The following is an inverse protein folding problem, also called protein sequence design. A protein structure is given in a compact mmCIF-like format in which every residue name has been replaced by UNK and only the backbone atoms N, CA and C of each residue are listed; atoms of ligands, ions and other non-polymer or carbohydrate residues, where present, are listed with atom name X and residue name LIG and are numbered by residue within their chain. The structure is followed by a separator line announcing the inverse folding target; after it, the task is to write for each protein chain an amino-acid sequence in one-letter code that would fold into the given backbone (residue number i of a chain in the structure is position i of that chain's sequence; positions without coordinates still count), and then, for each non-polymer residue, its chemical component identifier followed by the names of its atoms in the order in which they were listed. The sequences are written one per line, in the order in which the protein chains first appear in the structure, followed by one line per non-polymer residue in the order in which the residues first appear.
data_IF_661145305632
#
_entry.id   IF_661145305632
#
_cell.length_a   1.000
_cell.length_b   1.000
_cell.length_c   1.000
_cell.angle_alpha   90.00
_cell.angle_beta   90.00
_cell.angle_gamma   90.00
#
_symmetry.space_group_name_H-M   'P 1'
#
loop_
_entity.id
_entity.type
_entity.pdbx_description
1 polymer ?
#
# COMPACT_ATOMS: atom_id res chain seq x y z
N UNK A 1 14.12 0.67 -1.76
CA UNK A 1 12.46 0.69 -2.00
C UNK A 1 12.52 -0.23 -2.44
N UNK A 2 11.59 -0.90 -2.15
CA UNK A 2 11.12 -2.12 -3.43
C UNK A 2 10.22 -1.61 -4.81
N UNK A 3 10.43 -1.95 -5.44
CA UNK A 3 9.74 -1.24 -7.38
C UNK A 3 9.56 -2.70 -7.49
N UNK A 4 8.00 -2.81 -7.98
CA UNK A 4 6.87 -3.83 -8.35
C UNK A 4 6.46 -3.53 -9.70
N UNK A 5 6.41 -4.73 -10.36
CA UNK A 5 6.09 -4.12 -11.47
C UNK A 5 4.14 -4.00 -11.22
N UNK A 6 3.36 -3.29 -12.04
CA UNK A 6 2.14 -2.92 -11.94
C UNK A 6 1.17 -4.33 -11.31
N UNK A 7 1.18 -4.92 -12.25
CA UNK A 7 0.71 -6.35 -11.93
C UNK A 7 0.71 -7.09 -11.02
N UNK A 8 1.61 -7.08 -10.09
CA UNK A 8 2.08 -7.68 -8.47
C UNK A 8 1.65 -6.99 -7.78
N UNK A 9 1.02 -5.80 -8.01
CA UNK A 9 0.10 -4.74 -6.84
C UNK A 9 -1.41 -5.97 -6.55
N UNK A 10 -1.64 -6.24 -5.16
CA UNK A 10 -2.79 -6.79 -4.81
C UNK A 10 -3.92 -6.41 -6.03
N UNK A 11 -4.32 -6.92 -6.20
CA UNK A 11 -5.88 -6.48 -7.03
C UNK A 11 -5.75 -5.81 -8.26
N UNK A 12 -4.89 -5.43 -8.74
CA UNK A 12 -4.41 -5.37 -9.61
C UNK A 12 -4.40 -5.54 -11.20
N UNK A 13 -3.51 -6.94 -11.53
CA UNK A 13 -3.85 -7.93 -12.21
C UNK A 13 -4.29 -7.49 -13.82
N UNK A 14 -4.07 -8.48 -14.50
CA UNK A 14 -4.10 -7.83 -16.27
C UNK A 14 -4.77 -6.85 -16.57
N UNK A 15 -6.04 -7.00 -16.34
CA UNK A 15 -6.85 -5.43 -16.65
C UNK A 15 -6.64 -4.33 -16.43
N UNK A 16 -6.59 -4.15 -15.12
CA UNK A 16 -6.13 -2.81 -14.61
C UNK A 16 -4.30 -2.84 -14.75
N UNK A 17 -3.76 -3.59 -15.01
CA UNK A 17 -2.81 -3.17 -15.60
C UNK A 17 -1.96 -2.84 -17.07
N UNK A 18 -3.47 -3.06 -17.34
CA UNK A 18 -3.14 -2.42 -18.95
C UNK A 18 -3.95 -1.86 -18.68
N UNK A 19 -4.35 -0.92 -18.28
CA UNK A 19 -4.78 0.59 -17.82
C UNK A 19 -3.99 1.24 -17.86
N UNK A 20 -3.52 0.66 -16.51
CA UNK A 20 -1.98 1.64 -15.93
C UNK A 20 -1.25 1.71 -17.09
N UNK A 21 -0.35 0.90 -17.76
CA UNK A 21 0.46 0.92 -18.55
C UNK A 21 -0.20 1.76 -19.95
N UNK A 22 -1.02 1.65 -20.17
CA UNK A 22 -1.69 2.84 -21.97
C UNK A 22 -1.80 4.21 -21.06
N UNK A 23 -1.74 4.66 -19.87
CA UNK A 23 -1.58 5.53 -18.88
C UNK A 23 -0.34 5.67 -18.24
N UNK A 24 1.15 5.27 -18.86
CA UNK A 24 2.57 5.54 -18.95
C UNK A 24 2.68 4.85 -17.58
N UNK A 25 1.82 3.85 -16.26
CA UNK A 25 1.91 3.85 -15.23
C UNK A 25 2.56 2.01 -15.38
N UNK A 26 3.99 1.52 -14.93
CA UNK A 26 3.99 0.32 -15.73
C UNK A 26 4.80 -0.47 -14.48
N UNK A 27 5.09 0.54 -12.81
CA UNK A 27 5.59 -0.22 -11.60
C UNK A 27 5.19 0.47 -10.75
N UNK A 28 5.37 0.29 -9.58
CA UNK A 28 4.99 0.67 -8.14
C UNK A 28 5.00 1.99 -7.92
N UNK A 29 6.71 2.25 -8.19
CA UNK A 29 7.58 3.94 -8.09
C UNK A 29 6.60 4.41 -8.42
N UNK A 30 6.37 4.84 -10.17
CA UNK A 30 5.90 5.52 -10.92
C UNK A 30 4.27 5.59 -10.33
N UNK A 31 3.43 4.58 -9.43
CA UNK A 31 1.95 4.88 -9.74
C UNK A 31 2.36 5.90 -8.57
N UNK A 32 2.90 5.46 -7.32
CA UNK A 32 2.97 6.42 -6.44
C UNK A 32 3.61 7.66 -6.64
N UNK A 33 4.27 8.17 -7.59
CA UNK A 33 4.59 9.43 -7.93
C UNK A 33 3.68 10.20 -8.56
N UNK A 34 2.61 9.70 -9.46
CA UNK A 34 1.40 10.14 -10.23
C UNK A 34 0.49 10.19 -9.21
N UNK A 35 0.51 9.81 -8.11
CA UNK A 35 -0.74 9.85 -7.07
C UNK A 35 -0.41 10.58 -5.64
N UNK A 36 0.76 11.36 -6.17
CA UNK A 36 0.95 12.31 -4.61
C UNK A 36 0.11 13.40 -3.87
N UNK A 37 -0.74 13.77 -4.74
CA UNK A 37 -1.93 14.78 -4.77
C UNK A 37 -3.26 14.12 -4.88
N UNK A 38 -4.36 14.64 -4.99
CA UNK A 38 -5.66 14.74 -4.79
C UNK A 38 -6.11 14.69 -6.64
N UNK A 39 -5.53 15.82 -6.77
CA UNK A 39 -5.61 16.73 -7.82
C UNK A 39 -4.97 15.31 -9.37
N UNK A 40 -3.64 14.97 -8.92
CA UNK A 40 -2.92 13.96 -9.71
C UNK A 40 -4.02 12.92 -9.55
N UNK A 41 -4.21 12.12 -8.93
CA UNK A 41 -5.15 10.97 -8.68
C UNK A 41 -6.60 11.11 -9.52
N UNK A 42 -7.25 12.35 -9.79
CA UNK A 42 -7.96 12.30 -10.33
C UNK A 42 -7.79 12.75 -11.83
N UNK A 43 -6.95 13.12 -12.29
CA UNK A 43 -6.36 13.12 -13.52
C UNK A 43 -5.68 11.64 -14.22
N UNK A 44 -5.31 10.99 -13.47
CA UNK A 44 -4.94 9.67 -13.52
C UNK A 44 -6.01 8.76 -13.62
N UNK A 45 -7.04 8.47 -12.60
CA UNK A 45 -8.21 8.15 -12.82
C UNK A 45 -9.18 8.65 -14.39
N UNK A 46 -8.96 9.63 -14.74
CA UNK A 46 -9.88 9.87 -16.02
C UNK A 46 -8.34 9.33 -17.09
N UNK A 47 -7.69 9.34 -17.17
CA UNK A 47 -6.37 9.01 -18.10
C UNK A 47 -6.07 7.22 -17.91
N UNK A 48 -6.86 7.01 -17.40
CA UNK A 48 -6.16 5.37 -17.21
C UNK A 48 -8.02 4.76 -17.17
N UNK A 49 -8.93 5.42 -17.18
CA UNK A 49 -10.06 4.93 -17.13
C UNK A 49 -10.25 3.73 -16.05
N UNK A 50 -9.84 4.47 -14.52
CA UNK A 50 -10.54 3.76 -13.39
C UNK A 50 -10.76 4.61 -12.31
N UNK A 51 -11.80 4.15 -11.43
CA UNK A 51 -12.22 4.74 -10.69
C UNK A 51 -11.42 5.09 -9.69
N UNK A 52 -11.49 6.66 -8.98
CA UNK A 52 -10.72 7.14 -7.93
C UNK A 52 -10.73 6.62 -6.97
N UNK A 53 -11.31 5.48 -6.20
CA UNK A 53 -11.37 4.92 -5.37
C UNK A 53 -10.22 3.88 -5.52
N UNK A 54 -10.49 3.05 -6.58
CA UNK A 54 -9.25 2.16 -6.84
C UNK A 54 -8.30 3.02 -7.26
N UNK A 55 -7.75 3.90 -7.33
CA UNK A 55 -6.77 4.66 -7.56
C UNK A 55 -5.92 4.96 -5.78
N UNK A 56 -6.89 5.45 -5.77
CA UNK A 56 -6.04 5.64 -4.11
C UNK A 56 -6.51 4.40 -3.16
N UNK A 57 -7.12 3.55 -3.13
CA UNK A 57 -6.74 1.86 -2.49
C UNK A 57 -5.19 1.64 -3.05
N UNK A 58 -4.60 1.76 -4.24
CA UNK A 58 -3.41 0.85 -4.75
C UNK A 58 -2.67 2.10 -4.05
N UNK A 59 -3.05 3.46 -3.83
CA UNK A 59 -1.70 4.48 -3.80
C UNK A 59 -1.64 4.08 -2.38
N UNK A 60 -2.34 4.16 -1.62
CA UNK A 60 -2.47 3.77 -0.04
C UNK A 60 -1.20 2.55 -0.16
N UNK A 61 -1.32 1.04 -0.76
CA UNK A 61 -0.84 0.31 -0.57
C UNK A 61 0.65 0.49 -1.02
N UNK A 62 0.94 1.15 -2.29
CA UNK A 62 2.45 1.35 -2.58
C UNK A 62 2.84 2.66 -1.97
N UNK A 63 2.06 3.09 -1.39
CA UNK A 63 2.89 3.75 -0.04
C UNK A 63 3.39 2.78 0.86
N UNK A 64 2.84 1.93 1.63
CA UNK A 64 3.62 1.29 2.24
C UNK A 64 4.42 -0.01 1.62
N UNK A 65 4.91 0.04 0.86
CA UNK A 65 5.77 -0.29 0.11
C UNK A 65 7.15 -0.21 0.35
N UNK A 66 7.08 1.40 0.83
CA UNK A 66 8.43 1.89 1.17
C UNK A 66 8.96 1.62 2.19
N UNK A 67 8.40 0.62 2.97
CA UNK A 67 8.67 0.14 4.48
C UNK A 67 9.37 -1.44 3.87
N UNK A 68 10.73 -1.37 4.30
CA UNK A 68 11.47 -2.75 3.95
C UNK A 68 10.53 -3.94 4.25
N UNK A 69 10.68 -5.05 3.83
CA UNK A 69 9.72 -6.12 4.17
C UNK A 69 8.55 -6.46 3.93
N UNK A 70 7.74 -4.91 3.57
CA UNK A 70 6.12 -4.75 3.12
C UNK A 70 6.46 -4.65 1.98
N UNK A 71 5.50 -5.61 1.61
CA UNK A 71 5.25 -6.00 0.01
C UNK A 71 2.96 -6.53 -0.15
N UNK A 72 2.97 -6.61 -1.00
CA UNK A 72 1.53 -7.00 -1.68
C UNK A 72 0.62 -7.45 -0.26
N UNK A 73 1.35 -8.15 0.26
CA UNK A 73 0.29 -9.42 1.19
C UNK A 73 0.37 -8.72 2.34
N UNK A 74 1.20 -8.20 2.63
CA UNK A 74 1.58 -7.20 4.14
C UNK A 74 0.85 -5.76 4.21
N UNK A 75 1.11 -5.00 3.11
CA UNK A 75 0.27 -3.87 2.89
C UNK A 75 -1.63 -4.32 2.52
N UNK A 76 -1.88 -5.44 2.47
CA UNK A 76 -3.31 -5.50 2.38
C UNK A 76 -3.61 -5.79 3.61
N UNK A 77 -3.02 -6.55 4.48
CA UNK A 77 -3.17 -6.91 5.68
C UNK A 77 -2.89 -6.14 6.71
N UNK A 78 -2.22 -5.11 6.53
CA UNK A 78 -2.59 -3.92 7.13
C UNK A 78 -3.18 -2.70 6.92
N UNK A 79 -3.59 -2.75 5.79
CA UNK A 79 -4.92 -2.03 5.28
C UNK A 79 -5.86 -2.61 6.13
N UNK A 80 -6.45 -3.79 5.89
CA UNK A 80 -7.49 -4.85 6.36
C UNK A 80 -7.61 -4.43 8.18
N UNK A 81 -6.13 -3.85 8.55
CA UNK A 81 -6.15 -3.93 10.42
C UNK A 81 -5.90 -2.60 10.64
N UNK A 82 -6.58 -1.68 9.63
CA UNK A 82 -6.42 0.18 9.63
C UNK A 82 -5.67 1.06 9.51
N UNK A 83 -4.63 0.35 8.97
CA UNK A 83 -3.54 1.03 8.63
C UNK A 83 -2.87 1.79 6.76
N UNK A 84 -3.83 2.56 6.52
CA UNK A 84 -3.16 2.70 4.84
C UNK A 84 -2.25 3.45 4.26
N UNK A 85 -1.32 3.95 5.18
CA UNK A 85 -0.09 4.31 4.74
C UNK A 85 0.79 4.62 5.59
N UNK A 86 2.00 4.81 5.67
CA UNK A 86 3.63 5.57 6.22
C UNK A 86 3.09 6.33 7.37
N UNK A 87 2.49 7.47 6.86
CA UNK A 87 2.26 8.26 8.47
C UNK A 87 1.05 7.34 9.55
N UNK A 88 0.62 6.73 9.10
CA UNK A 88 -0.58 6.30 10.25
C UNK A 88 0.04 4.97 10.67
N UNK A 89 1.22 4.36 10.07
CA UNK A 89 1.61 3.16 10.63
C UNK A 89 2.72 3.98 11.65
N UNK A 90 3.42 5.00 11.47
CA UNK A 90 4.10 5.28 12.25
C UNK A 90 3.60 5.90 13.66
N UNK A 91 2.27 5.87 13.72
CA UNK A 91 1.23 6.44 14.85
C UNK A 91 0.58 5.06 15.66
N UNK A 92 1.19 4.34 15.30
CA UNK A 92 0.42 3.03 15.71
C UNK A 92 1.24 2.41 16.84
N UNK A 93 1.01 1.96 18.25
CA UNK A 93 1.56 0.79 18.93
C UNK A 93 1.58 -0.80 18.25
N UNK A 94 3.05 -1.24 18.17
CA UNK A 94 3.28 -2.09 17.75
C UNK A 94 3.22 -3.21 17.97
N UNK A 95 2.78 -3.27 19.39
CA UNK A 95 2.30 -4.52 20.12
C UNK A 95 0.84 -5.06 19.98
N UNK A 96 -0.05 -3.42 19.66
CA UNK A 96 -1.76 -3.63 19.60
C UNK A 96 -1.86 -4.39 17.86
N UNK A 97 -1.00 -3.61 17.22
CA UNK A 97 -1.07 -3.65 16.00
C UNK A 97 -0.93 -5.06 15.10
N UNK A 98 0.31 -5.32 15.77
CA UNK A 98 0.49 -7.13 15.68
C UNK A 98 -0.80 -7.60 15.85
N UNK A 99 -1.15 -7.69 16.98
CA UNK A 99 -2.02 -8.70 17.66
C UNK A 99 -3.93 -8.20 16.90
N UNK A 100 -3.82 -7.28 16.25
CA UNK A 100 -4.88 -6.85 15.28
C UNK A 100 -4.67 -7.56 14.41
N UNK A 101 -3.35 -7.54 13.40
CA UNK A 101 -2.73 -8.28 12.70
C UNK A 101 -2.88 -9.95 12.18
N UNK A 102 -2.98 -10.75 13.61
CA UNK A 102 -3.14 -12.16 13.73
C UNK A 102 -5.11 -12.18 13.98
N UNK A 103 -5.51 -11.41 14.61
CA UNK A 103 -6.79 -11.18 14.74
C UNK A 103 -7.84 -11.66 12.94
N UNK A 104 -6.95 -10.31 12.19
CA UNK A 104 -7.52 -10.25 10.79
C UNK A 104 -7.66 -11.12 10.16
N UNK A 105 -6.15 -11.77 9.89
CA UNK A 105 -5.35 -12.90 9.22
C UNK A 105 -6.53 -14.13 9.68
N UNK A 106 -6.78 -14.30 10.82
CA UNK A 106 -7.42 -15.46 11.53
C UNK A 106 -8.69 -15.67 10.77
N UNK A 107 -9.35 -14.26 10.52
CA UNK A 107 -10.81 -14.43 9.78
C UNK A 107 -10.39 -14.46 8.52
N UNK A 108 -9.76 -13.38 7.96
CA UNK A 108 -10.06 -13.29 6.12
C UNK A 108 -8.73 -13.94 5.36
N UNK A 109 -7.36 -14.54 6.26
CA UNK A 109 -6.65 -15.62 5.62
C UNK A 109 -5.82 -14.48 4.25
N UNK A 110 -5.62 -13.17 4.59
CA UNK A 110 -4.77 -12.52 3.74
C UNK A 110 -3.16 -12.83 3.53
N UNK A 111 -2.57 -13.25 4.02
CA UNK A 111 -0.92 -14.29 4.46
C UNK A 111 -1.08 -15.16 4.85
N UNK A 112 0.26 -16.08 4.26
CA UNK A 112 0.66 -17.22 4.33
C UNK A 112 1.09 -17.10 6.27
N UNK A 113 1.54 -15.95 6.46
CA UNK A 113 2.48 -16.10 7.62
C UNK A 113 1.94 -14.77 8.03
N UNK A 114 1.68 -14.36 9.32
CA UNK A 114 1.20 -13.38 10.07
C UNK A 114 3.09 -13.09 10.27
N UNK A 115 3.32 -11.57 10.19
CA UNK A 115 4.44 -10.81 10.78
C UNK A 115 4.42 -10.93 12.27
N UNK A 116 5.63 -11.08 12.93
CA UNK A 116 6.02 -11.27 14.23
C UNK A 116 5.85 -9.91 14.59
N UNK A 117 5.87 -9.64 15.99
CA UNK A 117 5.80 -8.12 16.65
C UNK A 117 7.14 -7.67 16.44
N UNK A 118 7.93 -8.44 16.28
CA UNK A 118 9.41 -7.85 16.23
C UNK A 118 9.26 -7.06 14.65
N UNK A 119 9.08 -7.84 13.95
CA UNK A 119 8.81 -7.16 12.58
C UNK A 119 7.95 -5.91 12.52
N UNK A 120 6.88 -6.09 13.06
CA UNK A 120 5.70 -4.60 12.96
C UNK A 120 6.10 -3.67 13.96
N UNK A 121 7.27 -4.10 15.06
CA UNK A 121 8.04 -2.85 15.97
C UNK A 121 9.09 -2.67 14.64
N UNK A 122 9.65 -3.13 13.97
CA UNK A 122 10.64 -2.35 13.05
C UNK A 122 9.92 -1.52 11.66
N UNK A 123 8.99 -2.23 11.46
CA UNK A 123 7.84 -0.89 10.41
C UNK A 123 7.67 -0.25 10.93
N UNK A 124 6.88 -0.18 12.09
CA UNK A 124 6.30 1.17 13.28
C UNK A 124 7.35 1.85 13.10
N UNK A 125 8.96 1.71 13.36
CA UNK A 125 9.68 2.55 13.86
C UNK A 125 10.71 3.14 12.51
N UNK A 126 10.74 2.36 11.28
CA UNK A 126 11.14 3.06 10.11
C UNK A 126 9.86 3.54 9.38
N UNK A 127 8.66 3.33 9.69
CA UNK A 127 7.77 4.81 9.13
C UNK A 127 8.09 6.25 9.84
N UNK A 128 8.61 6.33 11.08
CA UNK A 128 9.03 7.27 11.57
C UNK A 128 9.96 8.26 11.09
N UNK A 129 10.41 8.17 10.24
CA UNK A 129 11.78 8.05 9.58
C UNK A 129 11.34 8.60 7.84
N UNK A 130 10.40 8.24 7.55
CA UNK A 130 9.98 8.62 6.43
C UNK A 130 9.14 9.32 6.10
N UNK A 131 9.22 10.32 5.28
CA UNK A 131 8.43 11.27 4.67
C UNK A 131 7.11 11.61 4.00
N UNK A 132 6.23 12.25 4.64
CA UNK A 132 5.06 11.77 3.93
C UNK A 132 4.53 12.26 2.19
N UNK A 133 4.62 11.18 1.73
CA UNK A 133 4.30 11.39 0.04
C UNK A 133 3.08 11.94 -0.26
N UNK A 134 1.78 10.68 0.03
CA UNK A 134 0.70 11.48 -0.46
C UNK A 134 -0.21 12.08 0.35
N UNK A 135 -0.66 12.97 -0.17
CA UNK A 135 -1.38 14.10 0.50
C UNK A 135 -3.37 13.80 0.18
N UNK A 136 -4.06 14.37 0.63
CA UNK A 136 -5.41 14.02 0.40
C UNK A 136 -6.00 15.00 0.50
#
# INVERSE_FOLDING_TARGET
MANYKIEDVEGIGPTYGEKFRNAGIDDTDTLLAACKTKALRTALADKADISEGHILKWANMVDLYRISGVGSEYSELLEASGVDTVPELSQRNAENLAAKMVEVNSAMSLTRRVPSGADVEKWVAEAKTLPRVLEY
#
